data_IF_475534669038
#
_entry.id   IF_475534669038
#
_cell.length_a   1.000
_cell.length_b   1.000
_cell.length_c   1.000
_cell.angle_alpha   90.00
_cell.angle_beta   90.00
_cell.angle_gamma   90.00
#
_symmetry.space_group_name_H-M   'P 1'
#
loop_
_entity.id
_entity.type
_entity.pdbx_description
1 polymer ?
#
# COMPACT_ATOMS: atom_id res chain seq x y z
N UNK A 1 -3.36 44.37 4.77
CA UNK A 1 -3.39 44.29 6.35
C UNK A 1 -4.81 43.98 6.81
N UNK A 2 -5.90 44.30 6.04
CA UNK A 2 -7.31 44.19 6.44
C UNK A 2 -7.74 42.95 5.78
N UNK A 3 -7.23 42.68 4.73
CA UNK A 3 -7.69 40.77 4.02
C UNK A 3 -7.05 39.85 4.55
N UNK A 4 -6.15 40.19 4.84
CA UNK A 4 -4.88 39.54 5.85
C UNK A 4 -5.59 38.50 6.90
N UNK A 5 -6.00 39.67 7.88
CA UNK A 5 -6.48 39.90 9.26
C UNK A 5 -7.66 39.23 9.39
N UNK A 6 -8.91 39.52 7.70
CA UNK A 6 -9.97 38.56 7.73
C UNK A 6 -9.84 37.07 7.55
N UNK A 7 -9.03 36.83 6.24
CA UNK A 7 -8.26 35.41 6.04
C UNK A 7 -7.67 34.49 7.47
N UNK A 8 -7.00 35.27 8.38
CA UNK A 8 -6.60 34.41 9.64
C UNK A 8 -8.07 34.18 10.25
N UNK A 9 -8.67 35.17 10.93
CA UNK A 9 -9.73 35.25 11.38
C UNK A 9 -10.64 34.09 11.36
N UNK A 10 -10.86 33.90 9.22
CA UNK A 10 -11.65 33.05 9.20
C UNK A 10 -11.42 31.58 9.50
N UNK A 11 -9.83 31.25 9.63
CA UNK A 11 -9.57 30.33 9.05
C UNK A 11 -9.16 29.19 10.93
N UNK A 12 -9.18 30.51 11.89
CA UNK A 12 -8.96 30.43 13.50
C UNK A 12 -10.50 29.57 13.70
N UNK A 13 -11.36 30.48 13.05
CA UNK A 13 -13.01 30.23 13.32
C UNK A 13 -12.83 28.59 12.83
N UNK A 14 -12.70 28.40 11.73
CA UNK A 14 -12.19 26.74 11.09
C UNK A 14 -12.22 26.06 11.61
N UNK A 15 -11.04 25.99 12.04
CA UNK A 15 -10.06 24.83 12.65
C UNK A 15 -10.57 25.03 14.14
N UNK A 16 -10.93 26.20 14.64
CA UNK A 16 -11.70 25.67 16.64
C UNK A 16 -13.13 25.10 15.89
N UNK A 17 -13.77 25.11 15.21
CA UNK A 17 -14.94 24.80 14.88
C UNK A 17 -15.22 23.32 14.61
N UNK A 18 -13.85 23.03 13.72
CA UNK A 18 -13.29 21.46 13.24
C UNK A 18 -13.35 21.07 14.43
N UNK A 19 -12.46 21.52 15.18
CA UNK A 19 -11.79 20.84 16.57
C UNK A 19 -12.94 20.21 17.43
N UNK A 20 -14.13 21.36 17.76
CA UNK A 20 -14.97 21.25 18.41
C UNK A 20 -15.72 20.05 17.36
N UNK A 21 -16.15 20.19 16.48
CA UNK A 21 -16.93 19.12 15.86
C UNK A 21 -16.17 17.47 15.94
N UNK A 22 -14.96 17.47 15.88
CA UNK A 22 -14.41 16.30 16.05
C UNK A 22 -14.10 15.72 17.76
N UNK A 23 -14.04 16.86 18.74
CA UNK A 23 -13.94 16.46 20.08
C UNK A 23 -15.45 16.13 20.15
N UNK A 24 -16.63 16.30 19.94
CA UNK A 24 -18.10 16.28 19.85
C UNK A 24 -18.37 14.56 19.16
N UNK A 25 -17.53 14.32 17.96
CA UNK A 25 -17.64 12.71 17.71
C UNK A 25 -17.17 12.00 18.37
N UNK A 26 -15.89 12.28 18.77
CA UNK A 26 -14.74 11.61 20.04
C UNK A 26 -15.88 11.23 21.13
N UNK A 27 -16.41 12.17 21.65
CA UNK A 27 -17.33 11.96 23.23
C UNK A 27 -18.55 11.08 22.53
N UNK A 28 -18.94 11.53 21.20
CA UNK A 28 -20.30 10.72 21.26
C UNK A 28 -19.86 9.10 21.24
N UNK A 29 -19.26 8.96 20.39
CA UNK A 29 -18.46 7.35 20.38
C UNK A 29 -17.81 7.04 21.45
N UNK A 30 -16.91 7.66 22.38
CA UNK A 30 -16.13 7.34 23.91
C UNK A 30 -18.29 6.99 24.19
N UNK A 31 -18.86 7.73 24.36
CA UNK A 31 -19.99 8.02 25.39
C UNK A 31 -21.19 6.65 25.07
N UNK A 32 -21.21 6.53 23.82
CA UNK A 32 -21.73 4.89 23.18
C UNK A 32 -21.43 3.50 23.53
N UNK A 33 -19.66 3.45 23.20
CA UNK A 33 -18.90 2.64 23.88
C UNK A 33 -19.10 2.34 25.22
N UNK A 34 -19.35 3.01 25.96
CA UNK A 34 -19.65 3.13 27.56
C UNK A 34 -20.69 2.83 27.86
N UNK A 35 -21.76 3.07 27.27
CA UNK A 35 -22.89 2.68 27.52
C UNK A 35 -23.45 1.01 26.88
N UNK A 36 -22.29 0.46 26.32
CA UNK A 36 -22.97 -0.22 25.24
C UNK A 36 -22.16 -1.35 25.60
N UNK A 37 -20.96 -0.80 25.54
CA UNK A 37 -20.11 -2.31 25.72
C UNK A 37 -19.78 -2.56 27.76
N UNK A 38 -19.92 -3.54 27.89
CA UNK A 38 -19.35 -3.92 29.73
C UNK A 38 -17.67 -4.16 29.28
N UNK A 39 -16.93 -3.27 29.90
CA UNK A 39 -15.77 -3.21 29.78
C UNK A 39 -14.97 -4.37 31.01
N UNK A 40 -14.93 -5.38 30.69
CA UNK A 40 -14.38 -6.58 31.73
C UNK A 40 -13.04 -6.67 31.28
N UNK A 41 -12.45 -5.62 32.43
CA UNK A 41 -10.80 -5.97 32.67
C UNK A 41 -10.24 -7.10 32.83
N UNK A 42 -10.51 -8.08 33.41
CA UNK A 42 -10.06 -9.36 33.54
C UNK A 42 -9.77 -10.04 31.76
N UNK A 43 -10.82 -9.89 31.17
CA UNK A 43 -10.98 -10.34 29.65
C UNK A 43 -9.82 -9.68 28.98
N UNK A 44 -9.92 -8.15 28.98
CA UNK A 44 -8.58 -6.77 28.79
C UNK A 44 -7.39 -7.91 29.06
N UNK A 45 -6.82 -8.10 30.41
CA UNK A 45 -6.07 -8.29 30.47
C UNK A 45 -5.45 -9.74 29.99
N UNK A 46 -6.19 -10.82 29.50
CA UNK A 46 -6.05 -11.76 28.66
C UNK A 46 -5.62 -11.76 27.42
N UNK A 47 -6.75 -11.01 26.60
CA UNK A 47 -6.53 -10.47 25.38
C UNK A 47 -5.35 -9.55 24.72
N UNK A 48 -5.26 -8.69 25.50
CA UNK A 48 -3.91 -7.65 25.41
C UNK A 48 -2.67 -8.31 25.12
N UNK A 49 -2.28 -9.21 26.15
CA UNK A 49 -1.17 -9.79 25.60
C UNK A 49 -1.00 -10.83 24.32
N UNK A 50 -2.04 -11.44 24.34
CA UNK A 50 -2.41 -12.37 22.97
C UNK A 50 -2.48 -11.43 21.71
N UNK A 51 -3.42 -10.19 21.56
CA UNK A 51 -3.28 -9.46 20.66
C UNK A 51 -1.47 -9.00 20.24
N UNK A 52 -1.15 -8.42 21.31
CA UNK A 52 0.72 -7.88 21.09
C UNK A 52 1.68 -9.25 20.47
N UNK A 53 1.08 -10.43 21.16
CA UNK A 53 2.02 -11.54 20.42
C UNK A 53 1.63 -11.60 18.65
N UNK A 54 0.70 -10.99 18.30
CA UNK A 54 0.45 -11.32 16.80
C UNK A 54 1.43 -10.42 16.06
N UNK A 55 1.59 -9.10 16.54
CA UNK A 55 2.32 -7.95 15.85
C UNK A 55 3.60 -8.29 15.60
N UNK A 56 4.56 -9.35 15.71
CA UNK A 56 5.55 -9.43 15.14
C UNK A 56 5.23 -10.69 13.62
N UNK A 57 4.34 -11.09 13.86
CA UNK A 57 4.18 -11.81 12.34
C UNK A 57 3.61 -10.99 11.42
N UNK A 58 2.60 -10.29 11.93
CA UNK A 58 1.74 -9.24 11.04
C UNK A 58 2.97 -8.06 10.58
N UNK A 59 4.00 -7.72 11.23
CA UNK A 59 4.77 -6.58 11.00
C UNK A 59 5.99 -7.58 9.63
N UNK A 60 6.46 -9.03 10.20
CA UNK A 60 7.12 -9.88 9.07
C UNK A 60 6.26 -9.98 7.98
N UNK A 61 5.14 -10.08 8.17
CA UNK A 61 3.99 -10.18 6.81
C UNK A 61 4.48 -9.02 5.88
N UNK A 62 3.84 -8.16 6.41
CA UNK A 62 3.75 -6.51 5.56
C UNK A 62 5.62 -6.55 4.79
N UNK A 63 6.61 -6.58 5.94
CA UNK A 63 7.82 -6.05 5.32
C UNK A 63 8.24 -7.17 4.30
N UNK A 64 8.13 -8.42 4.66
CA UNK A 64 8.35 -9.20 3.48
C UNK A 64 7.47 -9.01 1.85
N UNK A 65 6.38 -8.89 2.53
CA UNK A 65 5.48 -8.86 1.37
C UNK A 65 5.24 -7.68 0.10
N UNK A 66 6.26 -6.71 1.03
CA UNK A 66 6.06 -5.25 0.54
C UNK A 66 7.86 -5.27 -0.30
N UNK A 67 8.81 -5.85 0.31
CA UNK A 67 9.66 -5.79 0.08
C UNK A 67 9.92 -6.43 -1.64
N UNK A 68 8.76 -7.79 -1.60
CA UNK A 68 8.26 -8.88 -3.41
C UNK A 68 7.23 -8.01 -4.27
N UNK A 69 6.44 -7.38 -3.23
CA UNK A 69 5.71 -6.69 -4.32
C UNK A 69 6.02 -5.25 -5.10
N UNK A 70 7.71 -4.79 -4.47
CA UNK A 70 8.31 -3.65 -4.97
C UNK A 70 9.22 -4.08 -5.96
N UNK A 71 9.69 -5.80 -6.16
CA UNK A 71 10.59 -6.30 -6.87
C UNK A 71 9.49 -6.51 -8.52
N UNK A 72 8.43 -7.26 -8.25
CA UNK A 72 7.41 -6.80 -9.23
C UNK A 72 6.97 -6.23 -9.73
N UNK A 73 6.62 -5.04 -9.04
CA UNK A 73 6.19 -3.22 -9.52
C UNK A 73 7.37 -2.71 -10.27
N UNK A 74 8.63 -3.03 -9.88
CA UNK A 74 9.51 -2.85 -10.83
C UNK A 74 9.58 -3.46 -12.32
N UNK A 75 9.40 -4.74 -12.01
CA UNK A 75 9.63 -5.20 -12.89
C UNK A 75 8.15 -5.15 -13.96
N UNK A 76 6.71 -5.07 -13.49
CA UNK A 76 5.78 -5.01 -14.01
C UNK A 76 5.77 -3.35 -14.23
N UNK A 77 6.54 -2.23 -14.14
CA UNK A 77 6.03 -1.08 -14.49
C UNK A 77 7.17 -0.81 -15.90
N UNK A 78 8.00 -1.32 -15.69
CA UNK A 78 9.37 -1.69 -16.93
C UNK A 78 8.89 -2.49 -18.07
N UNK A 79 8.35 -3.67 -17.72
CA UNK A 79 6.98 -4.37 -18.63
C UNK A 79 6.10 -3.44 -19.43
N UNK A 80 4.99 -2.36 -18.66
CA UNK A 80 3.99 -1.63 -19.12
C UNK A 80 4.47 -0.48 -20.04
N UNK A 81 5.68 0.07 -19.64
CA UNK A 81 6.27 1.29 -20.24
C UNK A 81 7.30 0.14 -21.82
N UNK A 82 7.41 -1.03 -21.87
CA UNK A 82 8.36 -1.23 -22.54
C UNK A 82 7.41 -1.27 -24.48
N UNK A 83 8.27 -0.64 -25.46
CA UNK A 83 7.59 -0.61 -26.45
C UNK A 83 7.13 -1.79 -27.20
N UNK A 84 7.91 -3.23 -26.67
CA UNK A 84 7.78 -4.63 -27.29
C UNK A 84 5.98 -5.17 -26.62
N UNK A 85 5.59 -5.43 -27.63
CA UNK A 85 4.19 -5.49 -27.66
C UNK A 85 3.55 -6.70 -26.57
N UNK A 86 4.92 -7.56 -26.05
CA UNK A 86 4.77 -9.17 -25.68
C UNK A 86 5.07 -8.77 -24.06
N UNK A 87 6.03 -8.13 -23.80
CA UNK A 87 6.36 -7.60 -22.25
C UNK A 87 5.28 -6.38 -21.70
N UNK A 88 4.55 -5.51 -22.84
CA UNK A 88 3.74 -4.91 -22.56
C UNK A 88 2.13 -5.29 -22.27
N UNK A 89 2.35 -6.81 -23.09
CA UNK A 89 0.95 -7.91 -22.74
C UNK A 89 0.55 -8.41 -21.71
N UNK A 90 2.08 -8.57 -21.21
CA UNK A 90 2.40 -9.65 -20.18
C UNK A 90 2.18 -9.13 -18.61
N UNK A 91 2.51 -7.59 -18.65
CA UNK A 91 2.82 -6.56 -17.70
C UNK A 91 1.25 -6.19 -17.16
N UNK A 92 0.30 -6.20 -18.45
CA UNK A 92 -1.09 -5.64 -18.35
C UNK A 92 -1.68 -6.61 -17.66
N UNK A 93 -2.06 -7.55 -18.89
CA UNK A 93 -2.36 -8.62 -17.71
C UNK A 93 -1.98 -9.28 -16.35
N UNK A 94 -1.03 -9.12 -16.10
CA UNK A 94 -1.04 -9.25 -14.44
C UNK A 94 -1.03 -7.89 -13.92
N UNK A 95 -1.41 -6.82 -14.12
CA UNK A 95 -1.75 -5.59 -13.73
C UNK A 95 -3.32 -5.67 -13.48
N UNK A 96 -3.59 -5.52 -14.49
CA UNK A 96 -5.21 -6.45 -15.10
C UNK A 96 -6.16 -7.21 -13.89
N UNK A 97 -5.25 -8.48 -13.94
CA UNK A 97 -5.85 -9.61 -13.31
C UNK A 97 -5.90 -9.54 -11.99
N UNK A 98 -4.43 -8.94 -11.09
CA UNK A 98 -4.13 -8.99 -9.44
C UNK A 98 -5.22 -7.86 -8.82
N UNK A 99 -5.64 -6.83 -9.51
CA UNK A 99 -6.68 -5.28 -9.69
C UNK A 99 -8.03 -5.56 -9.66
N UNK A 100 -8.16 -6.63 -10.49
CA UNK A 100 -9.67 -6.84 -10.83
C UNK A 100 -9.96 -7.64 -10.16
N UNK A 101 -9.49 -8.48 -9.09
CA UNK A 101 -10.04 -10.04 -8.60
C UNK A 101 -9.73 -9.40 -6.61
N UNK A 102 -10.39 -9.58 -6.04
CA UNK A 102 -10.55 -9.66 -3.92
C UNK A 102 -9.21 -10.45 -4.04
N UNK A 103 -8.35 -9.70 -3.29
CA UNK A 103 -7.27 -10.09 -2.11
C UNK A 103 -7.36 -11.25 -1.51
N UNK A 104 -8.63 -11.38 -0.84
CA UNK A 104 -9.07 -12.63 0.01
C UNK A 104 -9.67 -13.86 -1.02
N UNK A 105 -9.68 -13.53 -2.29
CA UNK A 105 -9.79 -14.83 -3.32
C UNK A 105 -8.63 -15.29 -3.65
N UNK A 106 -7.98 -14.44 -4.13
CA UNK A 106 -6.10 -14.87 -4.34
C UNK A 106 -5.17 -15.35 -2.93
N UNK A 107 -5.83 -15.21 -1.76
CA UNK A 107 -4.86 -15.80 -0.90
C UNK A 107 -5.60 -17.44 -0.80
N UNK A 108 -6.58 -17.56 -0.75
CA UNK A 108 -7.88 -18.82 -0.82
C UNK A 108 -7.29 -19.35 -2.43
N UNK A 109 -7.42 -19.07 -3.12
CA UNK A 109 -6.51 -19.80 -4.58
C UNK A 109 -5.39 -20.05 -4.54
N UNK A 110 -4.45 -19.50 -3.89
CA UNK A 110 -3.15 -20.18 -3.55
C UNK A 110 -3.27 -21.23 -2.43
N UNK A 111 -4.07 -20.85 -1.53
CA UNK A 111 -4.30 -21.68 -0.53
C UNK A 111 -4.62 -23.16 -0.79
N UNK A 112 -5.37 -23.14 -2.24
CA UNK A 112 -6.70 -24.44 -1.80
C UNK A 112 -6.40 -24.96 -3.28
N UNK A 113 -5.92 -24.23 -4.75
CA UNK A 113 -5.95 -24.90 -5.72
C UNK A 113 -4.28 -25.16 -6.19
N UNK A 114 -3.27 -24.42 -5.50
CA UNK A 114 -1.94 -24.77 -5.67
C UNK A 114 -1.82 -26.61 -4.98
N UNK A 115 -2.35 -26.83 -4.08
CA UNK A 115 -2.10 -28.18 -3.51
C UNK A 115 -2.34 -29.42 -4.40
N UNK A 116 -3.77 -28.90 -5.23
CA UNK A 116 -3.73 -29.83 -6.68
C UNK A 116 -3.48 -29.59 -7.42
N UNK A 117 -2.17 -29.05 -7.74
CA UNK A 117 -1.11 -28.95 -8.40
C UNK A 117 0.13 -29.69 -7.89
N UNK A 118 0.09 -30.49 -6.67
CA UNK A 118 1.30 -30.47 -6.51
C UNK A 118 2.24 -29.49 -5.42
N UNK A 119 1.51 -28.44 -5.23
CA UNK A 119 2.69 -26.79 -4.81
C UNK A 119 1.87 -27.12 -3.84
N UNK A 120 2.36 -27.35 -2.42
CA UNK A 120 1.94 -27.34 -0.75
C UNK A 120 2.81 -26.04 -0.50
N UNK A 121 2.12 -24.91 -0.56
CA UNK A 121 2.50 -23.95 0.33
C UNK A 121 1.74 -23.80 1.72
N UNK A 122 2.71 -23.59 2.84
CA UNK A 122 2.30 -23.02 4.48
C UNK A 122 2.00 -21.76 4.39
N UNK A 123 1.15 -21.97 5.65
CA UNK A 123 -0.20 -20.64 5.53
C UNK A 123 0.97 -19.10 5.67
N UNK A 124 1.98 -19.18 5.96
CA UNK A 124 3.08 -17.90 5.96
C UNK A 124 3.64 -17.41 4.74
N UNK A 125 3.99 -18.67 3.95
CA UNK A 125 4.41 -17.85 2.39
C UNK A 125 3.45 -17.91 1.81
N UNK A 126 2.12 -18.57 1.99
CA UNK A 126 0.96 -18.57 1.13
C UNK A 126 0.67 -16.84 1.28
N UNK A 127 0.56 -16.58 2.43
CA UNK A 127 -0.01 -15.00 2.38
C UNK A 127 0.92 -13.82 2.03
N UNK A 128 2.58 -13.76 1.98
CA UNK A 128 3.09 -13.98 2.03
C UNK A 128 3.53 -13.22 -0.05
N UNK A 129 2.86 -14.40 -0.69
CA UNK A 129 2.86 -14.73 -1.94
C UNK A 129 1.90 -13.40 -2.42
N UNK A 130 0.68 -14.20 -1.78
CA UNK A 130 -0.70 -13.60 -2.14
C UNK A 130 -0.36 -12.21 -2.02
N UNK A 131 -0.08 -11.08 -1.33
CA UNK A 131 -0.18 -10.15 -0.81
C UNK A 131 0.93 -9.59 -1.43
N UNK A 132 2.28 -10.23 -2.02
CA UNK A 132 3.18 -9.80 -2.91
C UNK A 132 2.42 -9.16 -4.30
N UNK A 133 1.60 -10.41 -4.91
CA UNK A 133 1.57 -10.22 -6.22
C UNK A 133 0.10 -9.50 -6.54
N UNK A 134 -0.36 -8.93 -5.85
CA UNK A 134 -1.63 -8.58 -5.48
C UNK A 134 -0.60 -6.51 -5.43
N UNK A 135 -0.08 -6.48 -4.13
CA UNK A 135 0.30 -4.90 -3.85
C UNK A 135 1.13 -4.60 -5.64
N UNK A 136 2.14 -5.86 -5.39
CA UNK A 136 2.73 -5.46 -6.77
C UNK A 136 2.44 -5.17 -7.84
N UNK A 137 1.10 -5.99 -8.09
CA UNK A 137 0.05 -5.20 -9.31
C UNK A 137 -0.50 -3.89 -9.14
N UNK A 138 -0.58 -2.71 -7.69
CA UNK A 138 -0.92 -1.81 -7.87
C UNK A 138 0.01 -1.28 -7.71
N UNK A 139 1.06 -0.98 -7.04
CA UNK A 139 2.22 -0.42 -7.28
C UNK A 139 3.19 -0.27 -8.58
N UNK A 140 3.03 -1.46 -9.67
CA UNK A 140 3.33 -1.37 -10.95
C UNK A 140 3.04 -0.14 -11.40
N UNK A 141 1.54 0.00 -11.21
CA UNK A 141 0.86 1.60 -11.67
C UNK A 141 1.28 2.59 -10.63
N UNK A 142 1.89 2.16 -9.68
CA UNK A 142 2.22 3.65 -9.01
C UNK A 142 3.30 3.96 -9.36
N UNK A 143 4.49 3.06 -10.03
CA UNK A 143 5.55 3.17 -10.32
C UNK A 143 5.84 4.01 -11.77
N UNK A 144 4.81 3.47 -12.73
CA UNK A 144 4.62 3.87 -14.09
C UNK A 144 4.30 5.64 -14.06
N UNK A 145 2.99 5.66 -13.10
CA UNK A 145 2.73 7.24 -13.09
C UNK A 145 3.69 8.10 -12.31
N UNK A 146 4.29 7.65 -11.26
CA UNK A 146 5.18 8.35 -11.05
C UNK A 146 6.91 8.60 -11.77
N UNK A 147 6.77 7.77 -12.67
CA UNK A 147 7.84 8.00 -13.58
C UNK A 147 7.45 8.96 -14.66
N UNK A 148 6.50 9.01 -15.55
CA UNK A 148 5.24 9.69 -16.13
C UNK A 148 5.35 11.02 -15.85
N UNK A 149 4.75 11.40 -14.67
CA UNK A 149 5.10 12.55 -13.37
C UNK A 149 6.29 13.47 -13.78
N UNK A 150 7.10 12.89 -14.17
CA UNK A 150 8.52 13.62 -14.38
C UNK A 150 8.35 14.39 -15.49
N UNK A 151 8.64 16.34 -15.44
CA UNK A 151 8.69 16.76 -16.49
C UNK A 151 9.29 16.47 -17.43
N UNK A 152 8.84 16.68 -19.09
CA UNK A 152 9.20 16.10 -19.82
C UNK A 152 10.23 17.35 -20.31
N UNK A 153 10.57 18.48 -19.92
CA UNK A 153 11.45 19.53 -20.18
C UNK A 153 13.01 18.90 -19.30
N UNK A 154 12.73 18.23 -18.39
CA UNK A 154 14.14 17.61 -17.66
C UNK A 154 14.75 16.58 -18.48
N UNK A 155 14.00 15.94 -19.25
CA UNK A 155 14.44 14.70 -20.14
C UNK A 155 15.00 15.49 -21.54
N UNK A 156 14.41 16.42 -21.68
CA UNK A 156 15.15 17.57 -23.18
C UNK A 156 16.19 18.33 -22.86
N UNK A 157 16.07 18.08 -21.75
CA UNK A 157 17.23 19.31 -21.47
C UNK A 157 18.19 18.25 -20.65
N UNK A 158 18.33 17.12 -20.56
CA UNK A 158 19.26 16.22 -20.00
C UNK A 158 20.31 15.47 -21.59
N UNK A 159 19.31 15.64 -22.72
CA UNK A 159 19.41 15.34 -24.05
C UNK A 159 20.00 16.34 -24.39
N UNK A 160 19.86 17.55 -24.68
CA UNK A 160 20.55 18.72 -25.46
C UNK A 160 21.65 19.07 -24.54
N UNK A 161 21.91 18.78 -23.39
CA UNK A 161 23.20 18.44 -22.74
C UNK A 161 24.37 17.07 -23.42
N UNK A 162 23.99 16.29 -24.25
CA UNK A 162 23.87 15.34 -24.99
C UNK A 162 24.39 13.95 -24.00
N UNK A 163 22.99 13.88 -22.70
CA UNK A 163 23.35 12.26 -22.49
C UNK A 163 22.52 11.35 -23.02
N UNK A 164 23.02 10.21 -22.79
CA UNK A 164 22.34 8.46 -23.34
C UNK A 164 21.05 8.66 -22.81
N UNK A 165 19.88 8.20 -23.38
CA UNK A 165 18.36 8.14 -22.94
C UNK A 165 18.85 7.40 -21.58
N UNK A 166 19.87 6.00 -21.83
CA UNK A 166 19.65 5.29 -20.43
C UNK A 166 20.66 6.16 -19.46
N UNK A 167 21.01 6.78 -19.18
CA UNK A 167 21.79 8.04 -18.72
C UNK A 167 20.77 8.71 -17.84
N UNK A 168 19.85 9.25 -18.79
CA UNK A 168 18.94 10.29 -18.29
C UNK A 168 17.52 9.66 -17.43
N UNK A 169 17.40 8.70 -18.17
CA UNK A 169 16.63 7.96 -17.44
C UNK A 169 17.45 7.41 -15.59
N UNK A 170 18.24 6.72 -15.55
CA UNK A 170 18.85 6.25 -14.16
C UNK A 170 19.65 8.35 -13.82
N UNK A 171 19.83 8.54 -13.95
CA UNK A 171 20.40 9.84 -12.72
C UNK A 171 19.47 10.99 -13.00
N UNK A 172 18.08 11.00 -13.86
CA UNK A 172 17.25 12.37 -14.00
C UNK A 172 15.94 11.72 -13.60
N UNK A 173 15.54 10.96 -14.40
CA UNK A 173 14.43 10.33 -14.29
C UNK A 173 13.92 9.59 -12.98
N UNK A 174 14.76 8.75 -12.56
CA UNK A 174 14.08 7.37 -11.57
C UNK A 174 14.39 8.16 -10.44
N UNK A 175 15.60 9.29 -9.99
CA UNK A 175 15.46 9.75 -8.85
C UNK A 175 14.34 10.92 -8.48
N UNK A 176 14.26 11.36 -9.03
CA UNK A 176 12.33 12.05 -9.22
C UNK A 176 11.27 11.49 -9.01
N UNK A 177 11.09 10.09 -9.99
CA UNK A 177 9.99 9.28 -9.61
C UNK A 177 10.11 8.69 -8.38
N UNK A 178 11.37 8.35 -7.48
CA UNK A 178 11.01 8.09 -6.60
C UNK A 178 10.75 8.87 -5.46
N UNK A 179 11.06 9.84 -5.38
CA UNK A 179 10.66 11.09 -4.32
C UNK A 179 9.31 10.83 -4.63
N UNK A 180 8.46 11.05 -5.88
CA UNK A 180 6.92 11.42 -6.38
C UNK A 180 6.20 10.09 -5.58
N UNK A 181 7.10 8.98 -6.23
CA UNK A 181 6.01 7.15 -5.66
C UNK A 181 6.27 7.27 -3.92
N UNK A 182 7.20 7.85 -3.10
CA UNK A 182 7.76 6.98 -2.28
C UNK A 182 6.52 7.23 -1.25
N UNK A 183 5.66 8.55 -1.14
CA UNK A 183 4.43 8.54 -0.33
C UNK A 183 3.37 7.40 -0.65
N UNK A 184 3.32 6.75 -1.71
CA UNK A 184 2.33 5.56 -1.94
C UNK A 184 2.83 4.51 -1.62
N UNK A 185 4.16 4.44 -1.50
CA UNK A 185 4.77 3.17 -0.95
C UNK A 185 4.28 3.17 0.41
N UNK A 186 4.54 4.24 1.17
CA UNK A 186 4.09 4.33 2.30
C UNK A 186 2.74 3.92 3.18
N UNK A 187 1.56 4.83 2.38
CA UNK A 187 0.62 4.03 1.90
C UNK A 187 0.21 2.99 1.91
N UNK A 188 0.94 1.93 0.80
CA UNK A 188 0.59 0.93 0.31
C UNK A 188 0.98 -0.11 2.09
N UNK A 189 2.20 0.44 2.04
CA UNK A 189 2.79 -0.66 3.45
C UNK A 189 1.82 -0.33 5.01
N UNK A 190 1.31 0.75 4.89
CA UNK A 190 0.23 0.91 5.85
C UNK A 190 -0.96 -0.13 5.43
N UNK A 191 -1.38 0.07 4.90
CA UNK A 191 -2.70 -0.32 4.22
C UNK A 191 -2.09 -2.19 3.82
N UNK A 192 -1.22 -2.61 4.05
CA UNK A 192 -0.35 -4.09 3.86
C UNK A 192 -0.24 -4.47 5.17
N UNK A 193 -0.09 -3.98 6.18
CA UNK A 193 -0.41 -4.15 8.11
C UNK A 193 -1.60 -4.68 7.97
N UNK A 194 -3.05 -3.36 7.58
CA UNK A 194 -4.22 -3.89 7.34
C UNK A 194 -4.48 -4.86 7.11
N UNK A 195 -4.11 -5.16 5.59
CA UNK A 195 -4.82 -6.88 5.00
C UNK A 195 -4.10 -7.74 5.12
N UNK A 196 -3.07 -7.83 5.95
CA UNK A 196 -1.94 -8.85 6.28
C UNK A 196 -3.57 -9.70 7.36
N UNK A 197 -4.12 -9.38 8.23
CA UNK A 197 -5.32 -10.06 8.66
C UNK A 197 -6.15 -10.98 7.77
N UNK A 198 -6.19 -10.54 6.26
CA UNK A 198 -6.83 -11.57 5.51
C UNK A 198 -6.30 -12.85 5.46
N UNK A 199 -4.68 -13.27 6.19
CA UNK A 199 -4.19 -14.26 5.67
C UNK A 199 -5.17 -15.01 7.28
N UNK A 200 -5.58 -14.97 8.28
CA UNK A 200 -6.32 -15.63 9.42
C UNK A 200 -6.94 -16.73 8.25
N UNK A 201 -7.59 -16.54 7.50
CA UNK A 201 -7.99 -17.58 6.90
C UNK A 201 -7.68 -18.33 6.63
N UNK A 202 -6.34 -18.76 6.09
CA UNK A 202 -5.61 -19.84 6.02
C UNK A 202 -4.62 -20.08 7.33
N UNK A 203 -5.13 -19.61 8.07
CA UNK A 203 -4.22 -20.46 9.41
C UNK A 203 -3.23 -19.52 9.94
N UNK A 204 -2.98 -18.18 9.67
CA UNK A 204 -2.07 -17.36 9.94
C UNK A 204 -2.46 -16.36 11.26
N UNK A 205 -1.72 -16.37 12.50
CA UNK A 205 -2.10 -16.01 13.57
C UNK A 205 -1.42 -14.85 13.66
N UNK A 206 -1.83 -13.58 13.09
CA UNK A 206 -1.52 -12.39 13.21
C UNK A 206 -2.48 -11.53 13.86
N UNK A 207 -2.17 -10.00 14.00
CA UNK A 207 -3.28 -9.53 14.79
C UNK A 207 -4.48 -8.64 14.12
#
# INVERSE_FOLDING_TARGET
>A
AEIEQARERRSRIWRTKFLITWALVVLALVGFILVTVTVDSVFLLKVIPFILAGVPITLFLAASSIFFATLLAILGALGRMSSNPYFNGVASFYVSFFRGTPLLLQILFIFLALPQAGIVLPPVPTAIVALSLNYGAYMTEVFRSGIEAVPHGQVEAAQSLGMSPRTTFLRIVVPQAFRIVTPSIGNDFVAMIKDSSLAYVVGVQDV
#
